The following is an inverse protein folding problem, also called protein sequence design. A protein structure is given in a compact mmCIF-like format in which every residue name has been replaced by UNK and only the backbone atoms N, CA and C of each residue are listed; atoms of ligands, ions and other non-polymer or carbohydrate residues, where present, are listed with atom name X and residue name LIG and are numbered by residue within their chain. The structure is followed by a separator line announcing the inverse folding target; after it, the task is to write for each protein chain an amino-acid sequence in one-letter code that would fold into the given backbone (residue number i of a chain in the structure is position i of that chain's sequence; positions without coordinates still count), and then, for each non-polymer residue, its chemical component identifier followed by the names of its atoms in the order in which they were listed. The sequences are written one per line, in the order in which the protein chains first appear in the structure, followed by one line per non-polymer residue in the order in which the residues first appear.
data_IF_544803107548
#
_entry.id   IF_544803107548
#
_cell.length_a   1.000
_cell.length_b   1.000
_cell.length_c   1.000
_cell.angle_alpha   90.00
_cell.angle_beta   90.00
_cell.angle_gamma   90.00
#
_symmetry.space_group_name_H-M   'P 1'
#
loop_
_entity.id
_entity.type
_entity.pdbx_description
1 polymer ?
#
# COMPACT_ATOMS: atom_id res chain seq x y z
N UNK A 1 15.05 -13.99 44.64
CA UNK A 1 16.47 -13.70 44.22
C UNK A 1 16.00 -14.12 42.35
N UNK A 2 15.99 -13.30 41.43
CA UNK A 2 15.75 -13.22 39.96
C UNK A 2 16.72 -13.61 39.96
N UNK A 3 16.65 -15.21 39.15
CA UNK A 3 18.31 -15.17 38.20
C UNK A 3 17.33 -14.54 37.03
N UNK A 4 18.62 -13.78 37.00
CA UNK A 4 18.57 -12.56 35.32
C UNK A 4 18.76 -13.95 34.18
N UNK A 5 17.40 -14.50 34.06
CA UNK A 5 17.39 -15.11 32.69
C UNK A 5 18.60 -14.17 31.41
N UNK A 6 19.60 -15.38 31.08
CA UNK A 6 20.68 -14.49 29.98
C UNK A 6 19.58 -14.32 28.46
N UNK A 7 20.02 -13.60 27.99
CA UNK A 7 19.95 -12.79 26.30
C UNK A 7 19.68 -14.22 25.91
N UNK A 8 20.18 -15.08 25.52
CA UNK A 8 20.34 -16.46 24.96
C UNK A 8 19.38 -17.35 25.33
N UNK A 9 19.22 -18.01 26.58
CA UNK A 9 17.88 -18.19 27.02
C UNK A 9 16.36 -17.36 26.62
N UNK A 10 16.17 -16.18 26.90
CA UNK A 10 14.91 -15.38 26.31
C UNK A 10 15.07 -15.42 25.02
N UNK A 11 16.03 -15.84 24.11
CA UNK A 11 16.05 -15.70 22.76
C UNK A 11 15.22 -17.20 21.90
N UNK A 12 15.92 -18.48 22.95
CA UNK A 12 15.55 -19.44 22.64
C UNK A 12 14.32 -19.53 23.18
N UNK A 13 13.70 -19.25 23.80
CA UNK A 13 12.09 -19.31 24.86
C UNK A 13 11.03 -18.51 24.18
N UNK A 14 11.90 -17.54 23.29
CA UNK A 14 10.93 -16.07 22.50
C UNK A 14 10.24 -17.09 21.20
N UNK A 15 11.47 -17.60 20.44
CA UNK A 15 11.85 -17.75 19.21
C UNK A 15 11.94 -19.37 18.33
N UNK A 16 12.43 -19.67 19.41
CA UNK A 16 12.96 -21.34 18.92
C UNK A 16 11.88 -22.71 19.82
N UNK A 17 11.56 -22.50 21.02
CA UNK A 17 10.79 -23.63 21.85
C UNK A 17 9.75 -23.34 21.19
N UNK A 18 9.25 -24.47 21.20
CA UNK A 18 7.74 -24.79 20.57
C UNK A 18 7.50 -24.38 18.67
N UNK A 19 8.72 -24.09 18.32
CA UNK A 19 8.81 -23.65 16.80
C UNK A 19 7.87 -22.38 16.40
N UNK A 20 7.81 -21.38 17.70
CA UNK A 20 7.45 -20.12 17.55
C UNK A 20 8.03 -18.88 16.36
N UNK A 21 8.82 -19.09 15.85
CA UNK A 21 9.51 -18.47 14.86
C UNK A 21 8.68 -18.68 13.56
N UNK A 22 7.66 -19.73 13.81
CA UNK A 22 6.64 -19.84 12.34
C UNK A 22 5.53 -18.86 12.92
N UNK A 23 5.21 -18.13 13.89
CA UNK A 23 4.31 -17.21 13.94
C UNK A 23 4.40 -16.36 12.86
N UNK A 24 6.52 -15.87 13.23
CA UNK A 24 6.63 -14.96 12.67
C UNK A 24 6.96 -15.06 11.10
N UNK A 25 7.00 -16.18 10.36
CA UNK A 25 6.95 -16.43 9.09
C UNK A 25 5.90 -16.72 8.60
N UNK A 26 4.93 -17.10 8.99
CA UNK A 26 3.37 -17.33 8.41
C UNK A 26 2.72 -16.00 8.58
N UNK A 27 3.34 -15.27 9.66
CA UNK A 27 2.91 -13.61 9.74
C UNK A 27 3.31 -12.72 8.61
N UNK A 28 4.77 -13.02 8.37
CA UNK A 28 5.39 -12.41 7.37
C UNK A 28 4.86 -12.34 6.14
N UNK A 29 4.60 -13.80 5.55
CA UNK A 29 3.77 -14.59 4.29
C UNK A 29 2.78 -13.89 4.23
N UNK A 30 2.08 -14.26 5.14
CA UNK A 30 0.26 -13.10 5.18
C UNK A 30 0.16 -11.53 5.00
N UNK A 31 1.18 -10.91 5.63
CA UNK A 31 1.88 -9.59 5.55
C UNK A 31 1.99 -9.32 3.58
N UNK A 32 2.58 -9.80 3.61
CA UNK A 32 3.05 -9.90 1.95
C UNK A 32 1.90 -10.26 1.43
N UNK A 33 1.49 -11.51 0.98
CA UNK A 33 0.39 -11.48 0.05
C UNK A 33 -0.15 -10.66 0.45
N UNK A 34 -1.22 -10.14 1.17
CA UNK A 34 -1.88 -9.57 1.61
C UNK A 34 -1.85 -7.77 0.77
N UNK A 35 -0.29 -7.45 1.48
CA UNK A 35 0.12 -6.47 0.66
C UNK A 35 0.15 -6.19 -0.96
N UNK A 36 0.78 -7.17 -1.81
CA UNK A 36 0.69 -7.54 -2.96
C UNK A 36 -0.58 -7.29 -3.69
N UNK A 37 -1.47 -8.34 -3.50
CA UNK A 37 -2.81 -8.09 -4.06
C UNK A 37 -3.74 -6.76 -3.66
N UNK A 38 -3.45 -6.11 -2.41
CA UNK A 38 -4.33 -4.98 -2.30
C UNK A 38 -3.69 -3.93 -2.95
N UNK A 39 -2.64 -4.00 -3.32
CA UNK A 39 -2.02 -2.93 -3.79
C UNK A 39 -2.16 -2.68 -5.62
N UNK A 40 -2.54 -4.16 -6.13
CA UNK A 40 -2.90 -4.60 -7.18
C UNK A 40 -4.08 -4.11 -8.02
N UNK A 41 -5.04 -4.84 -6.55
CA UNK A 41 -6.62 -3.72 -6.67
C UNK A 41 -6.58 -2.62 -6.68
N UNK A 42 -5.53 -1.89 -5.63
CA UNK A 42 -5.61 -0.54 -5.48
C UNK A 42 -5.57 0.04 -7.07
N UNK A 43 -4.23 -0.50 -7.76
CA UNK A 43 -3.41 0.18 -8.80
C UNK A 43 -5.02 0.04 -9.93
N UNK A 44 -5.45 -0.60 -10.08
CA UNK A 44 -6.90 -1.45 -10.96
C UNK A 44 -7.73 0.11 -10.80
N UNK A 45 -8.37 -0.22 -9.39
CA UNK A 45 -9.13 0.50 -9.23
C UNK A 45 -8.99 2.48 -9.11
N UNK A 46 -7.61 2.88 -8.65
CA UNK A 46 -7.08 3.68 -8.62
C UNK A 46 -6.91 4.26 -9.99
N UNK A 47 -6.53 3.38 -11.12
CA UNK A 47 -6.82 4.30 -12.70
C UNK A 47 -7.40 4.60 -13.26
N UNK A 48 -8.78 3.26 -12.44
CA UNK A 48 -10.16 3.84 -13.48
C UNK A 48 -10.84 5.26 -12.54
N UNK A 49 -10.30 5.31 -11.22
CA UNK A 49 -11.13 6.62 -10.74
C UNK A 49 -10.08 7.73 -11.80
N UNK A 50 -8.92 7.89 -11.75
CA UNK A 50 -8.76 8.90 -12.10
C UNK A 50 -8.74 8.96 -13.78
N UNK A 51 -9.10 7.83 -14.39
CA UNK A 51 -9.55 8.13 -16.00
C UNK A 51 -10.59 8.99 -15.51
N UNK A 52 -11.85 8.60 -14.40
CA UNK A 52 -12.75 9.22 -15.00
C UNK A 52 -12.99 10.58 -14.44
N UNK A 53 -12.01 11.11 -13.25
CA UNK A 53 -11.84 12.27 -12.94
C UNK A 53 -10.97 13.20 -14.03
N UNK A 54 -10.20 12.52 -14.57
CA UNK A 54 -9.50 13.60 -15.73
C UNK A 54 -10.29 13.60 -16.53
N UNK A 55 -11.35 12.86 -16.82
CA UNK A 55 -12.17 12.66 -18.17
C UNK A 55 -13.43 14.15 -18.03
N UNK A 56 -13.50 14.19 -16.57
CA UNK A 56 -14.88 14.47 -16.11
C UNK A 56 -13.99 16.55 -16.39
N UNK A 57 -12.81 16.52 -15.93
CA UNK A 57 -12.35 17.52 -15.67
C UNK A 57 -11.51 18.37 -17.35
N UNK A 58 -11.86 17.61 -18.08
CA UNK A 58 -11.72 18.01 -19.43
C UNK A 58 -12.76 18.59 -20.51
N UNK A 59 -13.96 17.43 -20.08
CA UNK A 59 -15.18 17.87 -20.82
C UNK A 59 -16.28 17.86 -20.67
N UNK A 60 -16.57 17.83 -18.79
CA UNK A 60 -17.75 17.66 -18.10
C UNK A 60 -18.47 16.45 -18.15
N UNK A 61 -17.97 15.26 -18.88
CA UNK A 61 -18.59 14.29 -19.07
C UNK A 61 -18.52 13.26 -17.70
N UNK A 62 -19.39 11.96 -17.84
CA UNK A 62 -19.03 11.56 -16.72
C UNK A 62 -19.94 12.06 -15.09
N UNK A 63 -20.11 13.13 -14.93
CA UNK A 63 -20.70 14.05 -13.97
C UNK A 63 -21.01 13.34 -12.72
N UNK A 64 -22.09 12.56 -12.95
CA UNK A 64 -22.50 11.75 -12.00
C UNK A 64 -21.54 10.82 -11.39
N UNK A 65 -20.71 9.99 -12.15
CA UNK A 65 -19.95 8.81 -11.67
C UNK A 65 -18.29 9.79 -11.44
N UNK A 66 -17.71 11.14 -11.41
CA UNK A 66 -16.87 11.26 -10.62
C UNK A 66 -17.71 12.00 -9.79
N UNK A 67 -18.75 12.71 -9.03
CA UNK A 67 -19.36 12.70 -7.77
C UNK A 67 -18.76 11.64 -7.12
N UNK A 68 -19.54 10.66 -7.06
CA UNK A 68 -19.27 8.97 -6.90
C UNK A 68 -17.82 9.06 -6.75
N UNK A 69 -16.93 9.44 -7.41
CA UNK A 69 -15.54 9.05 -6.83
C UNK A 69 -15.18 10.71 -6.36
N UNK A 70 -15.54 11.33 -6.44
CA UNK A 70 -15.56 12.43 -5.25
C UNK A 70 -15.61 11.71 -3.77
N UNK A 71 -16.31 11.33 -3.75
CA UNK A 71 -17.33 11.13 -2.44
C UNK A 71 -16.54 10.26 -2.10
N UNK A 72 -16.21 8.76 -2.59
CA UNK A 72 -15.32 7.99 -2.50
C UNK A 72 -14.06 8.84 -1.63
N UNK A 73 -13.52 9.07 -2.20
CA UNK A 73 -11.87 9.59 -2.04
C UNK A 73 -12.24 10.22 -0.90
N UNK A 74 -13.19 11.38 -0.63
CA UNK A 74 -13.35 11.95 0.66
C UNK A 74 -13.69 11.54 1.79
N UNK A 75 -14.13 9.99 2.14
CA UNK A 75 -14.45 9.56 2.73
C UNK A 75 -13.07 8.37 2.91
N UNK A 76 -13.29 7.78 2.23
CA UNK A 76 -11.38 7.02 2.40
C UNK A 76 -10.08 7.90 3.04
N UNK A 77 -10.06 9.20 2.37
CA UNK A 77 -9.21 9.61 2.99
C UNK A 77 -9.23 10.37 3.73
N UNK A 78 -10.20 10.68 4.47
CA UNK A 78 -10.85 11.74 5.46
C UNK A 78 -11.19 10.40 6.71
N UNK A 79 -10.60 9.29 6.69
CA UNK A 79 -11.30 8.48 7.89
C UNK A 79 -10.17 7.13 8.00
N UNK A 80 -9.85 6.77 9.25
CA UNK A 80 -8.83 5.98 9.79
C UNK A 80 -8.70 4.36 8.85
N UNK A 81 -8.12 4.01 8.22
CA UNK A 81 -7.90 2.63 7.35
C UNK A 81 -7.93 1.31 8.75
N UNK A 82 -7.98 1.55 9.84
CA UNK A 82 -8.51 0.62 11.13
C UNK A 82 -9.54 0.35 11.17
N UNK A 83 -10.70 1.77 10.94
CA UNK A 83 -12.16 1.89 11.44
C UNK A 83 -13.00 1.18 9.49
N UNK A 84 -12.21 1.40 8.36
CA UNK A 84 -12.34 0.79 7.49
C UNK A 84 -12.45 -0.40 7.50
N UNK A 85 -10.91 -1.17 7.61
CA UNK A 85 -11.23 -2.60 8.13
C UNK A 85 -12.20 -3.65 8.72
N UNK A 86 -12.32 -2.64 10.07
CA UNK A 86 -13.36 -3.25 10.80
C UNK A 86 -14.56 -3.13 10.43
N UNK A 87 -15.45 -2.04 9.64
CA UNK A 87 -16.97 -1.89 8.92
C UNK A 87 -16.35 -3.02 7.90
N UNK A 88 -15.99 -3.30 6.67
CA UNK A 88 -15.63 -4.16 5.93
C UNK A 88 -15.87 -5.09 6.29
N UNK A 89 -15.02 -6.15 7.30
CA UNK A 89 -14.97 -7.07 7.89
C UNK A 89 -16.41 -7.09 8.56
N UNK A 90 -17.08 -6.82 9.67
CA UNK A 90 -17.93 -6.88 10.25
C UNK A 90 -19.16 -6.60 10.24
N UNK A 91 -19.51 -5.46 8.60
CA UNK A 91 -20.67 -5.22 8.21
C UNK A 91 -20.88 -5.31 6.67
N UNK A 92 -20.04 -4.91 6.00
CA UNK A 92 -19.98 -5.07 4.56
C UNK A 92 -19.48 -6.51 4.23
N UNK A 93 -18.57 -7.00 4.37
CA UNK A 93 -18.09 -8.81 4.16
C UNK A 93 -18.47 -9.90 5.36
N UNK A 94 -19.37 -9.15 6.06
CA UNK A 94 -19.82 -10.45 7.44
C UNK A 94 -19.51 -11.74 7.34
N UNK A 95 -20.22 -12.23 6.13
CA UNK A 95 -20.11 -13.57 6.08
C UNK A 95 -19.42 -13.95 5.16
N UNK A 96 -18.00 -13.52 4.66
CA UNK A 96 -16.84 -13.94 4.12
C UNK A 96 -15.94 -14.18 5.11
N UNK A 97 -15.67 -15.62 5.19
CA UNK A 97 -14.80 -16.42 6.11
C UNK A 97 -13.43 -16.46 5.83
N UNK A 98 -12.77 -15.70 4.63
CA UNK A 98 -11.76 -16.00 4.26
C UNK A 98 -11.36 -14.45 4.34
N UNK A 99 -10.47 -14.64 5.84
CA UNK A 99 -9.53 -13.14 6.13
C UNK A 99 -8.79 -12.99 5.35
N UNK A 100 -8.02 -13.18 4.44
CA UNK A 100 -7.04 -12.91 3.46
C UNK A 100 -7.87 -12.14 2.90
N UNK A 101 -9.39 -12.44 1.97
CA UNK A 101 -10.22 -12.33 0.95
C UNK A 101 -10.35 -10.58 1.66
N UNK A 102 -11.00 -10.51 2.85
CA UNK A 102 -11.32 -9.66 3.03
C UNK A 102 -10.36 -8.29 3.49
N UNK A 103 -9.15 -8.36 4.12
CA UNK A 103 -8.25 -7.91 4.26
C UNK A 103 -7.51 -7.45 2.93
N UNK A 104 -7.37 -8.09 2.25
CA UNK A 104 -6.99 -7.54 0.53
C UNK A 104 -8.14 -6.62 -0.04
N UNK A 105 -9.85 -6.34 -0.03
CA UNK A 105 -10.52 -5.66 -0.46
C UNK A 105 -9.67 -4.69 0.43
N UNK A 106 -9.96 -4.42 2.17
CA UNK A 106 -10.35 -2.92 2.90
C UNK A 106 -8.91 -2.60 1.93
N UNK A 107 -7.89 -3.36 2.34
CA UNK A 107 -6.59 -2.69 2.22
C UNK A 107 -6.54 -2.08 0.36
N UNK A 108 -7.14 -2.39 -0.03
CA UNK A 108 -7.25 -2.54 -1.67
C UNK A 108 -7.91 -1.33 -2.01
N UNK A 109 -9.26 -1.10 -1.21
CA UNK A 109 -10.35 -0.10 -1.42
C UNK A 109 -9.65 1.28 -0.72
N UNK A 110 -8.92 1.04 0.35
CA UNK A 110 -8.05 2.16 0.59
C UNK A 110 -6.67 2.57 -0.11
N UNK A 111 -5.67 1.47 -0.77
CA UNK A 111 -4.70 2.10 -1.37
C UNK A 111 -5.36 2.55 -3.11
N UNK A 112 -6.40 2.41 -3.43
CA UNK A 112 -7.12 2.79 -4.57
C UNK A 112 -7.43 4.16 -4.42
N UNK A 113 -7.85 4.78 -3.50
CA UNK A 113 -7.72 6.09 -3.09
C UNK A 113 -6.53 6.65 -3.16
N UNK A 114 -5.48 6.35 -2.58
CA UNK A 114 -4.12 7.36 -2.39
C UNK A 114 -3.59 6.96 -4.32
N UNK A 115 -3.97 5.76 -5.34
CA UNK A 115 -3.14 5.58 -6.31
C UNK A 115 -4.01 6.47 -7.19
N UNK A 116 -5.51 6.61 -7.00
CA UNK A 116 -5.81 7.85 -7.86
C UNK A 116 -4.99 8.75 -8.24
N UNK A 117 -5.01 9.42 -6.69
CA UNK A 117 -4.45 11.04 -6.66
C UNK A 117 -2.95 10.74 -7.44
N UNK A 118 -2.16 10.02 -7.09
CA UNK A 118 -0.53 9.39 -7.47
C UNK A 118 -0.81 9.33 -8.82
N UNK A 119 -1.81 8.96 -9.46
CA UNK A 119 -1.32 9.05 -11.34
C UNK A 119 -2.51 10.26 -11.47
N UNK A 120 -3.16 10.83 -10.54
CA UNK A 120 -3.40 11.91 -11.18
C UNK A 120 -2.57 13.47 -10.89
N UNK A 121 -1.83 12.99 -10.09
CA UNK A 121 -0.72 14.09 -9.35
C UNK A 121 0.07 13.88 -10.43
N UNK A 122 0.78 12.86 -11.21
CA UNK A 122 2.12 12.52 -12.02
C UNK A 122 0.96 12.74 -12.81
N UNK A 123 0.10 12.50 -13.45
CA UNK A 123 -0.21 13.31 -15.41
C UNK A 123 -0.31 15.32 -15.13
N UNK A 124 -0.32 15.66 -13.75
CA UNK A 124 -0.59 17.27 -13.60
C UNK A 124 0.93 17.79 -13.64
N UNK A 125 1.81 16.83 -13.13
CA UNK A 125 3.15 17.08 -12.77
C UNK A 125 4.31 17.36 -14.20
N UNK A 126 3.59 17.31 -15.23
CA UNK A 126 3.94 17.53 -16.49
C UNK A 126 3.97 18.59 -17.20
N UNK A 127 4.87 19.41 -17.62
CA UNK A 127 4.26 21.28 -17.85
C UNK A 127 3.40 20.78 -19.10
N UNK A 128 2.68 21.98 -18.91
CA UNK A 128 1.58 22.19 -19.66
C UNK A 128 2.19 22.74 -21.14
N UNK A 129 3.63 23.08 -21.58
CA UNK A 129 3.74 23.14 -22.44
C UNK A 129 4.33 21.70 -23.71
N UNK A 130 4.88 20.94 -23.00
CA UNK A 130 4.69 19.55 -23.30
C UNK A 130 2.76 19.53 -24.33
N UNK A 131 1.62 19.90 -23.44
CA UNK A 131 0.44 19.67 -24.22
C UNK A 131 0.64 20.87 -25.91
N UNK A 132 0.77 21.76 -25.41
CA UNK A 132 1.34 22.87 -26.28
C UNK A 132 2.31 22.40 -27.32
N UNK A 133 3.32 22.16 -27.35
CA UNK A 133 4.03 21.44 -28.44
C UNK A 133 3.38 20.34 -29.02
N UNK A 134 2.82 19.33 -28.27
CA UNK A 134 2.45 18.29 -29.28
C UNK A 134 0.94 18.43 -30.21
N UNK A 135 -0.03 19.86 -29.32
CA UNK A 135 -0.58 20.70 -30.51
C UNK A 135 -0.12 21.03 -31.57
N UNK A 136 1.15 21.65 -31.80
CA UNK A 136 2.25 22.61 -32.46
C UNK A 136 2.51 21.63 -33.72
N UNK A 137 2.56 20.37 -33.26
CA UNK A 137 2.73 19.15 -34.26
C UNK A 137 2.14 18.24 -34.58
N UNK A 138 0.80 19.13 -34.66
CA UNK A 138 -0.81 18.58 -35.32
C UNK A 138 -1.03 17.45 -34.59
N UNK A 139 -0.64 16.62 -33.17
CA UNK A 139 -1.13 15.72 -32.43
C UNK A 139 -2.68 16.61 -31.97
N UNK A 140 -3.16 15.13 -32.13
CA UNK A 140 -4.61 15.31 -30.97
C UNK A 140 -4.24 14.69 -29.51
N UNK A 141 -5.66 15.48 -28.79
CA UNK A 141 -5.75 15.23 -27.68
C UNK A 141 -4.89 13.50 -27.18
N UNK A 142 -5.67 12.64 -27.36
CA UNK A 142 -5.52 11.17 -27.32
C UNK A 142 -3.99 11.07 -27.64
N UNK A 143 -3.22 11.86 -28.98
CA UNK A 143 -2.03 11.39 -29.11
C UNK A 143 -0.93 11.79 -28.53
N UNK A 144 -1.30 13.14 -28.01
CA UNK A 144 -0.36 14.03 -27.34
C UNK A 144 -0.19 12.91 -26.11
N UNK A 145 -1.27 12.73 -25.15
CA UNK A 145 -1.53 11.89 -24.12
C UNK A 145 -0.67 10.93 -24.14
N UNK A 146 -0.51 9.83 -25.16
CA UNK A 146 -0.18 8.76 -25.30
C UNK A 146 1.29 8.97 -25.90
N UNK A 147 1.42 9.79 -26.68
CA UNK A 147 3.14 9.97 -27.09
C UNK A 147 4.11 10.56 -26.11
N UNK A 148 3.66 11.95 -25.23
CA UNK A 148 4.19 12.89 -24.80
C UNK A 148 3.73 12.96 -23.28
N UNK A 149 2.89 12.69 -23.13
CA UNK A 149 2.31 13.56 -21.71
C UNK A 149 2.68 12.03 -20.36
N UNK A 150 1.63 10.56 -21.14
CA UNK A 150 1.83 9.40 -20.07
C UNK A 150 3.24 9.03 -19.97
N UNK A 151 3.95 9.12 -21.13
CA UNK A 151 5.24 8.64 -20.93
C UNK A 151 6.27 9.50 -20.38
N UNK A 152 6.69 10.92 -19.77
CA UNK A 152 6.63 11.34 -18.99
C UNK A 152 6.32 11.12 -17.70
N UNK A 153 4.58 10.99 -17.24
CA UNK A 153 3.88 10.98 -16.14
C UNK A 153 4.58 9.94 -15.50
N UNK A 154 4.87 8.61 -16.28
CA UNK A 154 5.01 7.38 -15.58
C UNK A 154 6.60 7.57 -14.99
N UNK A 155 7.11 8.50 -15.17
CA UNK A 155 8.30 8.61 -14.52
C UNK A 155 8.21 9.59 -12.99
N UNK A 156 7.23 9.99 -12.74
CA UNK A 156 6.87 10.39 -11.31
C UNK A 156 5.92 9.47 -10.59
N UNK A 157 4.52 8.82 -11.60
CA UNK A 157 4.31 7.87 -11.03
C UNK A 157 4.73 6.57 -10.53
N UNK A 158 5.10 5.92 -11.35
CA UNK A 158 6.28 4.71 -10.54
C UNK A 158 6.75 4.63 -9.38
N UNK A 159 7.96 5.62 -8.87
CA UNK A 159 8.17 5.62 -7.77
C UNK A 159 7.24 5.79 -6.38
N UNK A 160 6.20 6.95 -7.04
CA UNK A 160 5.36 6.92 -5.74
C UNK A 160 4.31 5.86 -5.64
N UNK A 161 3.71 4.94 -6.41
CA UNK A 161 3.16 4.06 -6.38
C UNK A 161 4.18 2.79 -5.75
N UNK A 162 5.47 2.57 -6.19
CA UNK A 162 6.38 2.08 -5.35
C UNK A 162 6.27 2.31 -3.78
N UNK A 163 6.26 3.78 -3.03
CA UNK A 163 6.26 4.23 -2.49
C UNK A 163 4.72 3.82 -1.45
N UNK A 164 4.00 3.56 -2.31
CA UNK A 164 2.20 3.27 -1.66
C UNK A 164 2.51 2.02 -1.36
N UNK A 165 3.10 0.79 -1.93
CA UNK A 165 3.45 0.29 -1.38
C UNK A 165 4.50 -0.73 -0.13
N UNK A 166 5.05 0.34 -0.17
CA UNK A 166 5.97 0.37 1.47
C UNK A 166 4.67 1.38 2.46
N UNK A 167 4.19 2.43 1.98
CA UNK A 167 3.00 2.23 3.16
C UNK A 167 2.06 1.65 3.61
N UNK A 168 1.27 0.60 2.41
CA UNK A 168 0.45 -0.12 2.67
C UNK A 168 1.02 -1.22 3.58
N UNK A 169 2.26 -2.32 3.22
CA UNK A 169 2.88 -3.03 4.00
C UNK A 169 3.29 -2.86 5.58
N UNK A 170 3.55 -1.80 5.99
CA UNK A 170 3.56 -0.78 7.02
C UNK A 170 2.03 -1.15 7.81
N UNK A 171 0.76 -0.50 7.23
CA UNK A 171 -0.49 -0.22 7.39
C UNK A 171 -1.40 -1.67 7.80
N UNK A 172 -1.08 -2.47 6.67
CA UNK A 172 -1.31 -4.08 6.96
C UNK A 172 -1.12 -4.76 8.83
N UNK A 173 -0.23 -3.99 9.14
CA UNK A 173 -0.06 -4.72 10.65
C UNK A 173 -1.26 -4.36 11.63
N UNK A 174 -2.11 -3.91 11.54
CA UNK A 174 -3.24 -3.74 11.59
C UNK A 174 -4.75 -5.30 11.74
N UNK A 175 -4.14 -6.08 10.52
CA UNK A 175 -4.75 -6.52 10.19
C UNK A 175 -5.57 -7.54 11.41
N UNK A 176 -4.65 -7.72 12.40
CA UNK A 176 -4.72 -8.99 13.80
C UNK A 176 -5.46 -8.13 14.50
N UNK A 177 -6.20 -6.92 14.09
CA UNK A 177 -7.66 -6.51 14.83
C UNK A 177 -8.62 -7.65 13.93
N UNK A 178 -8.77 -8.08 13.16
CA UNK A 178 -9.63 -8.76 12.56
C UNK A 178 -9.41 -10.55 12.82
N UNK A 179 -8.54 -10.52 13.71
CA UNK A 179 -8.53 -12.10 13.61
C UNK A 179 -7.62 -12.55 12.99
N UNK A 180 -6.39 -11.64 11.66
CA UNK A 180 -5.64 -12.46 10.75
C UNK A 180 -4.24 -12.46 11.18
N UNK A 181 -3.61 -13.79 10.93
CA UNK A 181 -2.54 -14.03 11.41
C UNK A 181 -1.21 -13.10 10.45
N UNK A 182 -0.91 -12.03 10.84
CA UNK A 182 -0.55 -11.07 9.96
C UNK A 182 1.27 -11.04 10.79
N UNK A 183 2.32 -10.66 10.39
CA UNK A 183 3.54 -10.03 11.14
C UNK A 183 3.55 -9.87 12.83
N UNK A 184 2.42 -8.60 12.34
CA UNK A 184 2.08 -7.83 14.04
C UNK A 184 1.90 -8.77 15.06
N UNK A 185 1.02 -9.62 14.31
CA UNK A 185 -0.09 -10.44 15.19
C UNK A 185 1.12 -11.64 15.37
N UNK A 186 1.88 -11.60 14.89
CA UNK A 186 2.47 -13.05 14.70
C UNK A 186 3.68 -12.68 16.42
N UNK A 187 3.98 -11.62 16.01
CA UNK A 187 4.87 -11.38 17.27
C UNK A 187 4.40 -11.38 18.68
N UNK A 188 2.80 -10.30 18.75
CA UNK A 188 1.87 -10.75 19.47
C UNK A 188 1.31 -12.01 20.33
N UNK A 189 1.30 -12.90 19.59
CA UNK A 189 1.00 -14.32 19.60
C UNK A 189 2.47 -14.63 20.95
N UNK A 190 3.36 -14.55 20.34
CA UNK A 190 5.05 -14.97 21.29
C UNK A 190 4.75 -14.16 22.65
N UNK A 191 4.30 -12.89 22.60
CA UNK A 191 4.36 -12.05 23.80
C UNK A 191 3.49 -13.16 24.43
N UNK A 192 2.47 -13.12 23.80
CA UNK A 192 1.23 -13.76 24.56
C UNK A 192 1.47 -14.91 25.69
N UNK A 193 2.31 -15.64 24.74
CA UNK A 193 2.80 -17.41 25.13
C UNK A 193 4.05 -17.00 26.05
N UNK A 194 4.77 -16.11 25.92
CA UNK A 194 6.41 -15.85 26.96
C UNK A 194 5.88 -14.79 27.88
N UNK A 195 4.77 -14.25 27.85
CA UNK A 195 4.87 -13.25 29.10
C UNK A 195 6.16 -12.13 28.73
N UNK A 196 6.74 -12.03 27.39
CA UNK A 196 7.73 -11.16 27.18
C UNK A 196 7.53 -10.45 25.59
N UNK A 197 7.45 -8.76 26.11
CA UNK A 197 7.44 -7.85 25.39
C UNK A 197 8.40 -7.71 24.58
N UNK A 198 9.49 -7.15 25.01
CA UNK A 198 10.23 -6.55 24.34
C UNK A 198 11.04 -7.38 23.16
N UNK A 199 11.54 -8.35 23.75
CA UNK A 199 11.75 -9.21 22.52
C UNK A 199 10.90 -9.63 21.43
N UNK A 200 9.76 -9.90 21.30
CA UNK A 200 8.77 -10.40 20.35
C UNK A 200 8.49 -9.21 19.74
N UNK A 201 8.56 -8.13 20.45
CA UNK A 201 7.81 -6.92 19.51
C UNK A 201 8.97 -6.19 19.22
N UNK A 202 10.22 -5.78 19.73
CA UNK A 202 11.79 -5.16 18.46
C UNK A 202 11.60 -6.61 17.57
N UNK A 203 11.73 -7.63 17.92
CA UNK A 203 11.82 -8.22 16.37
C UNK A 203 10.77 -8.47 15.38
N UNK A 204 9.91 -7.96 15.86
CA UNK A 204 8.86 -7.75 14.24
C UNK A 204 8.97 -6.03 14.30
N UNK A 205 9.63 -4.90 14.87
CA UNK A 205 9.88 -4.14 14.06
C UNK A 205 11.17 -3.90 13.56
N UNK A 206 12.40 -4.71 14.04
CA UNK A 206 13.30 -4.78 13.14
C UNK A 206 13.32 -5.15 11.92
N UNK A 207 11.90 -6.15 11.79
CA UNK A 207 11.67 -7.20 10.40
C UNK A 207 11.36 -5.94 9.27
N UNK A 208 10.12 -5.00 9.66
CA UNK A 208 9.49 -4.14 8.96
C UNK A 208 10.54 -2.76 8.74
N UNK A 209 11.69 -3.10 10.00
CA UNK A 209 13.01 -2.08 9.43
C UNK A 209 13.53 -2.42 8.33
N UNK A 210 14.05 -3.31 8.54
CA UNK A 210 14.95 -4.15 6.82
C UNK A 210 14.03 -4.07 5.82
N UNK A 211 13.37 -4.70 5.88
CA UNK A 211 12.12 -5.06 5.16
C UNK A 211 11.87 -3.43 4.12
N UNK A 212 11.27 -2.25 5.03
CA UNK A 212 10.96 -1.07 4.40
C UNK A 212 12.34 -0.45 3.74
N UNK A 213 13.96 -0.39 4.54
CA UNK A 213 14.93 -0.25 4.17
C UNK A 213 15.79 -0.56 2.84
N UNK A 214 15.32 -1.84 2.18
CA UNK A 214 15.65 -2.55 1.46
C UNK A 214 14.97 -2.43 0.33
N UNK A 215 13.50 -2.28 0.28
CA UNK A 215 12.95 -1.79 -1.03
C UNK A 215 12.78 0.05 -0.73
N UNK A 216 12.77 0.51 -0.06
CA UNK A 216 12.98 2.15 0.01
C UNK A 216 14.45 2.43 -0.83
N UNK A 217 15.46 1.42 -0.62
CA UNK A 217 16.85 1.82 -1.88
C UNK A 217 16.20 1.41 -2.96
N UNK A 218 15.28 -0.03 -3.15
CA UNK A 218 15.39 -0.06 -4.26
C UNK A 218 14.83 1.31 -4.84
N UNK A 219 13.42 1.52 -4.70
CA UNK A 219 12.99 2.76 -4.94
C UNK A 219 13.76 3.92 -5.89
N UNK A 220 14.62 4.59 -4.36
CA UNK A 220 15.70 5.71 -4.63
C UNK A 220 16.39 5.26 -5.94
N UNK A 221 16.95 4.32 -5.97
CA UNK A 221 17.69 3.39 -7.42
C UNK A 221 17.06 3.61 -8.15
N UNK A 222 15.42 3.05 -8.59
CA UNK A 222 14.77 3.25 -9.50
C UNK A 222 14.56 4.90 -10.16
N UNK A 223 14.51 5.93 -9.15
CA UNK A 223 13.94 6.96 -9.27
C UNK A 223 14.98 7.91 -9.72
N UNK A 224 16.64 7.67 -9.11
CA UNK A 224 17.56 7.98 -10.08
C UNK A 224 18.17 7.61 -11.78
N UNK A 225 17.61 6.40 -11.57
CA UNK A 225 17.33 5.90 -13.03
C UNK A 225 16.71 6.23 -13.93
N UNK A 226 15.93 6.71 -13.74
CA UNK A 226 14.33 7.21 -14.29
C UNK A 226 15.07 8.64 -14.87
N UNK A 227 15.15 9.57 -13.93
CA UNK A 227 15.73 10.85 -14.42
C UNK A 227 17.12 11.22 -14.66
N UNK A 228 17.98 10.19 -14.92
CA UNK A 228 19.33 10.04 -15.66
C UNK A 228 19.09 10.12 -16.88
N UNK A 229 18.27 9.69 -17.29
CA UNK A 229 17.46 9.62 -19.23
C UNK A 229 17.14 10.84 -19.31
N UNK A 230 17.18 11.72 -18.48
CA UNK A 230 16.60 13.09 -19.10
C UNK A 230 17.83 14.45 -19.41
N UNK A 231 18.77 13.35 -19.29
CA UNK A 231 20.18 14.18 -19.56
C UNK A 231 20.75 14.17 -21.33
#
# INVERSE_FOLDING_TARGET
SGSSIGIKEKLYDNFVKDNRYMYIVKGLGNTIVITIFAVMLGIVLGFLIAIVRTSHDRNGGLAILNGICKAYLTIIRGTPVMIQLLIIYYVVLASVTNKILVAVIAFGLNSAAYVAEIVRSGIMSVDIGQFEAGRSLGLNYSQTMKLVIIPQAVKNILPALLNEFISLLKETSISGYIGMMDLTKGGDIIRSNTYEAFIPLIAVALIYLVIVMLLSHGVSKLERRLRSNER
#
